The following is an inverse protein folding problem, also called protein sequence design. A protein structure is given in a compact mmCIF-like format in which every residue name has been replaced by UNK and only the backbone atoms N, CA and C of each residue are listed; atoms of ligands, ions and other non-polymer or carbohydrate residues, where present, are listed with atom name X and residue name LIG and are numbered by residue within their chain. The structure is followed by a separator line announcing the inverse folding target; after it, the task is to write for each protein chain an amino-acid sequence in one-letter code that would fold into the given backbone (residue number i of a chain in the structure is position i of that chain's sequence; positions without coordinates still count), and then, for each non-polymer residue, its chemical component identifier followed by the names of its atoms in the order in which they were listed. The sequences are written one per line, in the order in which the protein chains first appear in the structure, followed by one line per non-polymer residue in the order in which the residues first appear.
data_IF_994855650707
#
_entry.id   IF_994855650707
#
_cell.length_a   1.000
_cell.length_b   1.000
_cell.length_c   1.000
_cell.angle_alpha   90.00
_cell.angle_beta   90.00
_cell.angle_gamma   90.00
#
_symmetry.space_group_name_H-M   'P 1'
#
loop_
_entity.id
_entity.type
_entity.pdbx_description
1 polymer ?
#
# COMPACT_ATOMS: atom_id res chain seq x y z
N UNK A 1 -4.35 7.64 6.57
CA UNK A 1 -4.13 6.99 4.77
C UNK A 1 -2.97 7.39 4.21
N UNK A 2 -2.30 6.78 3.34
CA UNK A 2 -1.06 7.44 2.00
C UNK A 2 -1.63 7.50 0.91
N UNK A 3 -1.71 8.46 -0.15
CA UNK A 3 -2.46 8.38 -1.11
C UNK A 3 -1.65 8.86 -2.27
N UNK A 4 -1.60 8.17 -3.30
CA UNK A 4 -0.53 8.44 -4.41
C UNK A 4 -0.74 9.46 -5.28
N UNK A 5 0.10 9.57 -6.06
CA UNK A 5 0.50 10.82 -6.99
C UNK A 5 0.03 11.01 -8.30
N UNK A 6 -0.74 9.68 -8.31
CA UNK A 6 -1.62 9.50 -9.51
C UNK A 6 -2.80 9.93 -9.94
N UNK A 7 -2.68 11.39 -9.83
CA UNK A 7 -4.02 11.95 -9.57
C UNK A 7 -3.77 13.02 -11.41
N UNK A 8 -5.36 13.59 -11.61
CA UNK A 8 -5.28 14.58 -12.80
C UNK A 8 -5.25 16.03 -12.64
N UNK A 9 -4.12 17.42 -12.75
CA UNK A 9 -3.16 16.73 -12.98
C UNK A 9 -1.99 16.09 -11.75
N UNK A 10 -0.83 15.08 -12.25
CA UNK A 10 0.04 14.50 -11.40
C UNK A 10 0.27 15.53 -10.52
N UNK A 11 0.08 14.77 -9.13
CA UNK A 11 0.92 15.49 -7.88
C UNK A 11 2.23 15.75 -7.99
N UNK A 12 2.95 16.70 -8.41
CA UNK A 12 4.53 16.78 -8.68
C UNK A 12 4.62 17.87 -7.59
N UNK A 13 4.16 18.65 -7.09
CA UNK A 13 4.87 19.60 -6.05
C UNK A 13 3.67 19.48 -4.87
N UNK A 14 4.55 19.92 -3.95
CA UNK A 14 4.33 20.29 -2.24
C UNK A 14 2.59 20.90 -2.15
N UNK A 15 3.03 21.87 -2.98
CA UNK A 15 1.21 22.77 -2.85
C UNK A 15 0.52 22.26 -3.11
N UNK A 16 0.63 21.14 -4.68
CA UNK A 16 -0.58 20.35 -4.87
C UNK A 16 -0.77 19.57 -3.52
N UNK A 17 0.05 18.47 -2.90
CA UNK A 17 0.09 17.92 -2.05
C UNK A 17 -0.98 18.14 -0.49
N UNK A 18 -0.64 19.58 -0.83
CA UNK A 18 -1.18 20.31 0.93
C UNK A 18 -2.77 20.39 0.27
N UNK A 19 -2.81 20.92 -0.68
CA UNK A 19 -3.97 20.76 -0.95
C UNK A 19 -5.23 19.64 -0.80
N UNK A 20 -4.77 18.82 -1.14
CA UNK A 20 -5.71 17.50 -1.14
C UNK A 20 -5.78 17.00 0.80
N UNK A 21 -4.44 17.49 1.06
CA UNK A 21 -4.48 17.20 3.11
C UNK A 21 -5.58 18.23 3.50
N UNK A 22 -5.23 19.53 3.01
CA UNK A 22 -5.85 20.29 3.62
C UNK A 22 -7.86 19.97 3.15
N UNK A 23 -8.00 19.45 2.12
CA UNK A 23 -9.35 19.11 1.48
C UNK A 23 -10.12 17.83 2.46
N UNK A 24 -8.93 16.87 2.70
CA UNK A 24 -9.43 15.67 3.65
C UNK A 24 -9.50 16.22 4.85
N UNK A 25 -9.05 17.07 5.32
CA UNK A 25 -8.74 17.67 6.82
C UNK A 25 -10.20 18.38 7.02
N UNK A 26 -10.67 18.90 6.43
CA UNK A 26 -11.91 19.95 5.82
C UNK A 26 -13.18 18.84 6.29
N UNK A 27 -13.34 17.58 5.69
CA UNK A 27 -13.72 16.64 5.48
C UNK A 27 -13.79 15.75 6.94
N UNK A 28 -12.61 15.64 7.49
CA UNK A 28 -12.90 14.92 8.92
C UNK A 28 -12.70 13.56 9.48
N UNK A 29 -12.92 12.87 8.40
CA UNK A 29 -13.09 11.64 8.21
C UNK A 29 -11.58 10.67 8.87
N UNK A 30 -10.87 11.33 8.21
CA UNK A 30 -9.51 10.35 8.04
C UNK A 30 -8.60 11.09 8.36
N UNK A 31 -7.07 11.17 8.84
CA UNK A 31 -6.25 12.10 7.91
C UNK A 31 -5.25 11.40 6.79
N UNK A 32 -5.21 12.15 6.11
CA UNK A 32 -3.92 11.57 4.66
C UNK A 32 -3.05 12.67 4.52
N UNK A 33 -1.83 11.45 4.06
CA UNK A 33 -0.37 12.27 4.02
C UNK A 33 -0.43 12.14 2.15
N UNK A 34 -0.44 13.23 1.38
CA UNK A 34 0.01 12.92 -0.18
C UNK A 34 1.03 12.76 -0.49
N UNK A 35 1.43 11.87 -1.13
CA UNK A 35 2.61 11.61 -1.82
C UNK A 35 2.75 12.74 -3.12
N UNK A 36 4.41 12.62 -3.30
CA UNK A 36 4.46 13.38 -5.14
C UNK A 36 5.71 12.47 -5.27
N UNK A 37 5.16 12.89 -6.90
CA UNK A 37 5.77 11.93 -7.67
C UNK A 37 7.36 11.64 -7.83
N UNK A 38 7.88 10.76 -8.58
CA UNK A 38 9.53 11.18 -8.15
C UNK A 38 9.92 11.75 -9.56
N UNK A 39 9.42 11.49 -10.43
CA UNK A 39 9.52 12.56 -11.63
C UNK A 39 8.33 13.75 -12.17
N UNK A 40 8.60 14.38 -12.98
CA UNK A 40 7.67 15.76 -12.97
C UNK A 40 6.08 15.31 -14.09
N UNK A 41 5.35 15.01 -13.70
CA UNK A 41 4.15 14.73 -14.44
C UNK A 41 4.42 12.95 -14.78
N UNK A 42 5.16 12.53 -13.92
CA UNK A 42 5.59 10.93 -14.90
C UNK A 42 6.17 11.22 -15.84
N UNK A 43 7.03 11.79 -16.26
CA UNK A 43 7.89 11.74 -17.32
C UNK A 43 9.25 10.99 -17.27
N UNK A 44 9.61 10.07 -16.37
CA UNK A 44 10.48 9.61 -16.37
C UNK A 44 12.18 9.98 -16.07
N UNK A 45 11.97 10.93 -16.22
CA UNK A 45 13.62 11.91 -16.31
C UNK A 45 13.61 12.95 -15.24
N UNK A 46 12.48 14.25 -15.44
CA UNK A 46 13.00 15.47 -15.17
C UNK A 46 12.23 15.42 -13.09
N UNK A 47 13.80 15.28 -12.67
CA UNK A 47 13.91 15.00 -10.73
C UNK A 47 14.40 16.63 -10.34
N UNK A 48 14.30 17.71 -10.45
CA UNK A 48 14.35 18.72 -10.04
C UNK A 48 13.79 19.14 -9.42
N UNK A 49 12.62 19.24 -9.57
CA UNK A 49 11.78 19.60 -8.13
C UNK A 49 11.94 18.21 -7.09
N UNK A 50 12.35 17.43 -6.72
CA UNK A 50 12.75 17.10 -5.74
C UNK A 50 13.90 17.99 -4.69
N UNK A 51 14.89 18.50 -5.41
CA UNK A 51 15.40 19.66 -4.83
C UNK A 51 15.12 20.49 -3.84
N UNK A 52 13.81 21.13 -4.10
CA UNK A 52 13.20 22.36 -3.70
C UNK A 52 11.88 21.66 -2.90
N UNK A 53 11.73 20.47 -2.54
CA UNK A 53 10.55 20.06 -1.87
C UNK A 53 10.96 20.44 -0.08
N UNK A 54 9.93 21.05 0.81
CA UNK A 54 9.78 20.81 2.18
C UNK A 54 10.23 19.84 2.73
N UNK A 55 10.59 20.34 4.12
CA UNK A 55 11.30 19.23 4.83
C UNK A 55 9.45 18.26 5.67
N UNK A 56 8.36 18.80 5.56
CA UNK A 56 6.83 18.17 5.15
C UNK A 56 6.78 17.02 4.50
N UNK A 57 7.28 17.03 2.92
CA UNK A 57 7.14 16.08 2.04
C UNK A 57 7.86 15.27 2.65
N UNK A 58 7.09 13.81 3.07
CA UNK A 58 8.09 12.41 3.46
C UNK A 58 8.01 11.31 2.51
N UNK A 59 7.19 11.91 1.58
CA UNK A 59 6.93 10.31 0.89
C UNK A 59 7.36 10.87 -0.58
N UNK A 60 7.97 9.97 -1.10
CA UNK A 60 7.39 9.94 -2.94
C UNK A 60 7.80 8.80 -3.66
N UNK A 61 6.84 8.90 -4.96
CA UNK A 61 6.58 7.51 -5.78
C UNK A 61 6.12 8.04 -7.08
N UNK A 62 6.35 6.75 -7.71
CA UNK A 62 5.70 7.06 -9.37
C UNK A 62 5.04 6.13 -9.41
N UNK A 63 4.22 5.71 -8.71
CA UNK A 63 3.00 4.75 -8.56
C UNK A 63 2.41 4.53 -9.96
N UNK A 64 2.30 3.20 -10.41
CA UNK A 64 1.86 2.58 -11.80
C UNK A 64 2.66 2.61 -12.81
N UNK A 65 3.90 2.95 -12.39
CA UNK A 65 4.68 3.30 -13.68
C UNK A 65 6.14 2.76 -13.25
N UNK A 66 6.83 3.02 -12.19
CA UNK A 66 8.25 2.65 -11.75
C UNK A 66 8.75 3.71 -12.77
N UNK A 67 10.03 4.10 -12.05
CA UNK A 67 11.01 4.73 -12.90
C UNK A 67 12.38 3.83 -13.42
N UNK A 68 11.63 4.10 -14.96
CA UNK A 68 12.96 2.73 -15.52
C UNK A 68 14.07 3.44 -15.90
N UNK A 69 14.48 4.88 -16.22
CA UNK A 69 15.63 5.01 -16.33
C UNK A 69 16.60 4.98 -14.92
N UNK A 70 17.34 3.73 -14.75
CA UNK A 70 18.37 3.91 -13.66
C UNK A 70 19.06 4.68 -13.31
N UNK A 71 20.04 5.61 -14.14
CA UNK A 71 20.45 6.74 -13.53
C UNK A 71 19.69 8.23 -13.26
N UNK A 72 18.47 8.37 -13.53
CA UNK A 72 17.31 9.31 -12.68
C UNK A 72 17.10 8.77 -11.82
N UNK A 73 16.99 7.40 -11.48
CA UNK A 73 16.10 6.89 -10.09
C UNK A 73 17.39 6.87 -8.95
N UNK A 74 18.80 6.64 -9.88
CA UNK A 74 20.21 6.88 -8.62
C UNK A 74 19.88 8.32 -7.97
N UNK A 75 20.02 9.27 -9.22
CA UNK A 75 20.19 10.82 -8.38
C UNK A 75 19.14 10.58 -7.63
N UNK A 76 17.94 10.41 -7.85
CA UNK A 76 16.79 10.25 -6.84
C UNK A 76 16.81 9.63 -5.52
N UNK A 77 17.29 8.82 -5.22
CA UNK A 77 17.83 8.04 -4.07
C UNK A 77 18.84 8.91 -3.15
N UNK A 78 19.87 9.83 -4.06
CA UNK A 78 20.71 10.41 -3.75
C UNK A 78 20.18 11.85 -3.07
N UNK A 79 19.08 12.46 -3.37
CA UNK A 79 18.49 13.76 -3.46
C UNK A 79 17.65 13.28 -2.16
N UNK A 80 17.00 11.79 -1.62
CA UNK A 80 16.10 11.37 -0.90
C UNK A 80 16.73 11.43 0.19
N UNK A 81 17.76 10.84 0.53
CA UNK A 81 19.06 10.65 1.35
C UNK A 81 19.24 11.90 2.48
N UNK A 82 19.66 13.15 1.55
CA UNK A 82 19.87 13.99 2.06
C UNK A 82 18.66 15.17 2.62
N UNK A 83 17.64 14.83 1.94
CA UNK A 83 16.10 15.35 2.64
C UNK A 83 15.00 14.10 3.60
N UNK A 84 15.97 13.41 3.98
CA UNK A 84 15.18 12.36 4.87
C UNK A 84 13.54 11.99 4.15
N UNK A 85 14.03 11.70 2.93
CA UNK A 85 12.53 11.05 2.35
C UNK A 85 12.62 9.48 2.07
N UNK A 86 11.41 9.04 2.03
CA UNK A 86 11.49 7.90 1.69
C UNK A 86 10.91 7.52 0.35
N UNK A 87 11.61 6.83 -0.13
CA UNK A 87 11.08 6.47 -1.94
C UNK A 87 9.86 5.09 -1.84
N UNK A 88 9.14 5.62 -2.21
CA UNK A 88 7.43 4.58 -1.97
C UNK A 88 7.94 3.70 -3.43
N UNK A 89 7.74 2.33 -3.84
CA UNK A 89 8.37 1.87 -5.26
C UNK A 89 7.15 0.93 -5.81
N UNK A 90 6.79 1.46 -6.63
CA UNK A 90 5.51 0.47 -7.46
C UNK A 90 6.71 0.13 -7.80
N UNK A 91 6.77 -1.37 -8.00
CA UNK A 91 8.14 -2.33 -9.10
C UNK A 91 7.57 -3.07 -10.00
N UNK A 92 7.80 -2.16 -11.05
CA UNK A 92 7.39 -2.73 -12.13
C UNK A 92 8.20 -2.32 -13.35
N UNK A 93 9.24 -2.80 -14.70
CA UNK A 93 10.00 -2.96 -15.13
C UNK A 93 8.94 -3.33 -16.44
N UNK A 94 8.60 -1.84 -16.78
CA UNK A 94 8.01 -1.43 -18.08
C UNK A 94 7.96 -2.14 -19.36
N UNK A 95 9.63 -2.22 -19.66
CA UNK A 95 10.01 -3.44 -20.76
C UNK A 95 10.25 -4.71 -20.66
N UNK A 96 9.82 -5.68 -19.84
CA UNK A 96 9.81 -6.25 -19.15
C UNK A 96 8.11 -7.04 -19.05
N UNK A 97 7.26 -5.96 -18.52
CA UNK A 97 6.10 -6.58 -18.09
C UNK A 97 5.10 -6.98 -19.13
N UNK A 98 4.93 -6.35 -20.59
CA UNK A 98 4.24 -7.20 -21.42
C UNK A 98 5.07 -8.69 -21.80
N UNK A 99 5.54 -8.89 -21.32
CA UNK A 99 5.72 -10.34 -21.53
C UNK A 99 6.06 -11.35 -20.25
N UNK A 100 6.61 -10.99 -19.08
CA UNK A 100 6.63 -11.41 -17.85
C UNK A 100 6.44 -10.36 -16.47
N UNK A 101 5.37 -10.68 -16.05
CA UNK A 101 5.02 -9.38 -15.03
C UNK A 101 6.04 -10.09 -13.75
N UNK A 102 6.22 -10.99 -13.59
CA UNK A 102 7.02 -11.34 -12.51
C UNK A 102 8.04 -11.04 -12.52
N UNK A 103 8.63 -11.25 -13.29
CA UNK A 103 10.45 -10.81 -13.65
C UNK A 103 10.53 -9.31 -14.04
N UNK A 104 9.63 -8.61 -13.96
CA UNK A 104 9.35 -7.14 -13.92
C UNK A 104 9.53 -6.80 -12.40
N UNK A 105 8.46 -7.23 -11.75
CA UNK A 105 8.52 -7.13 -10.06
C UNK A 105 9.95 -7.30 -9.37
N UNK A 106 10.13 -8.47 -9.62
CA UNK A 106 11.39 -9.08 -9.05
C UNK A 106 12.66 -8.28 -9.26
N UNK A 107 12.93 -7.88 -10.83
CA UNK A 107 14.02 -6.82 -11.31
C UNK A 107 14.31 -5.43 -10.50
N UNK A 108 13.00 -4.68 -11.06
CA UNK A 108 13.09 -3.77 -10.17
C UNK A 108 13.26 -3.57 -8.77
N UNK A 109 12.72 -4.26 -8.03
CA UNK A 109 12.56 -5.04 -6.48
C UNK A 109 14.21 -5.10 -6.39
N UNK A 110 14.77 -5.83 -7.06
CA UNK A 110 16.37 -6.16 -6.64
C UNK A 110 16.89 -4.66 -6.58
N UNK A 111 16.81 -3.88 -7.76
CA UNK A 111 17.66 -2.55 -8.08
C UNK A 111 17.64 -1.89 -7.16
N UNK A 112 15.85 -1.37 -6.77
CA UNK A 112 15.78 -0.45 -5.68
C UNK A 112 16.40 -0.91 -4.10
N UNK A 113 16.13 -1.87 -4.21
CA UNK A 113 16.84 -2.57 -2.92
C UNK A 113 18.37 -2.26 -2.51
N UNK A 114 19.17 -2.27 -3.76
CA UNK A 114 20.53 -2.06 -4.16
C UNK A 114 20.59 -0.30 -4.03
N UNK A 115 20.07 0.34 -4.19
CA UNK A 115 19.87 1.52 -4.64
C UNK A 115 19.27 2.21 -2.99
N UNK A 116 18.22 1.50 -2.45
CA UNK A 116 18.53 1.88 -0.84
C UNK A 116 20.01 1.40 0.05
N UNK A 117 20.59 -0.01 -0.29
CA UNK A 117 21.40 -0.12 1.02
C UNK A 117 22.85 0.60 0.41
N UNK A 118 22.80 1.07 -1.01
CA UNK A 118 24.01 1.94 -1.42
C UNK A 118 24.09 3.51 -1.12
N UNK A 119 22.88 4.11 -1.08
CA UNK A 119 23.00 5.58 -0.51
C UNK A 119 22.03 5.66 0.87
N UNK A 120 21.68 4.32 1.42
CA UNK A 120 21.52 4.84 2.35
C UNK A 120 19.55 5.00 2.87
N UNK A 121 18.88 5.46 1.42
CA UNK A 121 18.12 5.83 1.57
C UNK A 121 16.51 4.83 2.30
N UNK A 122 15.70 5.26 2.67
CA UNK A 122 14.41 4.92 3.11
C UNK A 122 14.07 4.40 1.99
N UNK A 123 13.47 2.90 1.83
CA UNK A 123 12.95 2.79 0.35
C UNK A 123 11.34 1.59 1.50
N UNK A 124 10.16 1.97 0.39
CA UNK A 124 9.24 1.22 0.80
C UNK A 124 8.68 0.52 -0.45
N UNK A 125 8.67 -0.56 -0.61
CA UNK A 125 8.31 -1.21 -1.32
C UNK A 125 6.70 -1.95 -1.13
N UNK A 126 6.09 -1.50 -2.30
CA UNK A 126 4.48 -1.51 -2.49
C UNK A 126 4.12 -2.50 -2.85
N UNK A 127 2.78 -3.07 -2.28
CA UNK A 127 2.38 -4.22 -2.90
C UNK A 127 3.24 -5.13 -3.38
N UNK A 128 3.79 -5.78 -2.29
CA UNK A 128 4.87 -6.72 -2.86
C UNK A 128 4.04 -8.46 -3.06
N UNK A 129 4.07 -8.64 -4.67
CA UNK A 129 2.96 -9.83 -4.80
C UNK A 129 4.34 -11.02 -4.99
N UNK A 130 5.16 -11.50 -5.01
CA UNK A 130 6.60 -12.45 -5.58
C UNK A 130 6.90 -12.78 -4.69
N UNK A 131 7.42 -13.86 -4.29
CA UNK A 131 8.47 -14.92 -3.84
C UNK A 131 9.99 -13.87 -4.12
N UNK A 132 9.79 -13.80 -5.01
CA UNK A 132 10.99 -13.11 -5.39
C UNK A 132 11.23 -12.35 -5.14
N UNK A 133 10.36 -10.95 -5.65
CA UNK A 133 10.90 -9.80 -4.68
C UNK A 133 10.60 -9.61 -3.36
N UNK A 134 10.05 -10.63 -2.25
CA UNK A 134 10.10 -10.85 -1.06
C UNK A 134 11.49 -11.48 -0.58
N UNK A 135 11.94 -12.15 -1.26
CA UNK A 135 13.71 -12.54 -0.77
C UNK A 135 14.74 -11.55 -1.25
N UNK A 136 14.25 -10.90 -2.22
CA UNK A 136 15.08 -9.58 -2.43
C UNK A 136 15.54 -8.60 -1.02
N UNK A 137 14.13 -8.03 -0.57
CA UNK A 137 13.66 -7.05 0.20
C UNK A 137 14.39 -8.16 1.73
N UNK A 138 14.70 -9.27 1.69
CA UNK A 138 14.93 -10.26 3.29
C UNK A 138 16.01 -9.97 2.88
N UNK A 139 16.84 -9.62 1.90
CA UNK A 139 18.48 -9.86 2.09
C UNK A 139 19.10 -8.55 1.64
N UNK A 140 18.03 -7.55 1.27
CA UNK A 140 18.64 -5.89 1.70
C UNK A 140 18.41 -5.86 2.95
N UNK A 141 17.71 -6.13 3.82
CA UNK A 141 16.94 -5.89 4.81
C UNK A 141 18.85 -6.89 6.31
N UNK A 142 18.48 -7.76 5.50
CA UNK A 142 20.13 -8.41 6.56
C UNK A 142 21.28 -7.72 6.15
N UNK A 143 21.17 -6.92 5.05
CA UNK A 143 22.66 -6.34 4.59
C UNK A 143 22.52 -5.07 5.49
N UNK A 144 21.37 -4.74 6.11
CA UNK A 144 21.09 -3.43 6.75
C UNK A 144 20.82 -2.33 6.04
N UNK A 145 20.30 -2.63 4.81
CA UNK A 145 19.55 -1.30 3.87
C UNK A 145 18.33 -0.87 4.42
N UNK A 146 17.76 0.00 4.42
CA UNK A 146 16.39 0.95 5.49
C UNK A 146 15.24 0.48 4.77
N UNK A 147 15.00 -0.58 4.12
CA UNK A 147 14.08 -1.17 3.47
C UNK A 147 12.80 -2.01 4.78
N UNK A 148 11.57 -1.33 3.82
CA UNK A 148 10.34 -1.68 4.27
C UNK A 148 9.63 -2.15 3.02
N UNK A 149 8.52 -3.01 3.30
CA UNK A 149 7.26 -3.88 2.14
C UNK A 149 5.84 -3.65 3.20
N UNK A 150 4.89 -3.84 1.97
CA UNK A 150 4.02 -3.93 2.40
C UNK A 150 3.65 -5.04 1.68
N UNK A 151 2.60 -6.07 2.02
CA UNK A 151 1.40 -6.57 0.83
C UNK A 151 -0.24 -6.50 0.60
N UNK A 152 -1.19 -6.68 -0.08
CA UNK A 152 -2.37 -6.76 -0.27
C UNK A 152 -3.06 -7.27 0.67
N UNK A 153 -4.40 -7.10 0.86
CA UNK A 153 -5.24 -8.13 1.06
C UNK A 153 -5.52 -9.00 0.19
N UNK A 154 -5.62 -8.67 -1.22
CA UNK A 154 -5.85 -9.48 -2.39
C UNK A 154 -4.84 -10.30 -3.12
N UNK A 155 -4.06 -9.81 -2.83
CA UNK A 155 -2.48 -10.72 -2.92
C UNK A 155 -2.01 -11.74 -1.96
N UNK A 156 -2.73 -11.96 -0.52
CA UNK A 156 -2.88 -12.93 0.78
C UNK A 156 -3.99 -13.39 0.43
N UNK A 157 -4.90 -13.23 -0.26
CA UNK A 157 -6.81 -14.08 -0.30
C UNK A 157 -6.21 -15.10 -1.36
N UNK A 158 -6.27 -14.46 -2.94
CA UNK A 158 -6.32 -15.15 -4.22
C UNK A 158 -5.23 -15.97 -4.65
N UNK A 159 -5.36 -16.69 -5.52
CA UNK A 159 -4.42 -17.30 -6.21
C UNK A 159 -4.87 -17.32 -7.81
N UNK A 160 -3.94 -17.12 -9.01
CA UNK A 160 -3.87 -17.28 -10.09
C UNK A 160 -5.49 -18.16 -10.71
N UNK A 161 -5.60 -19.52 -9.88
CA UNK A 161 -5.85 -20.24 -10.27
C UNK A 161 -7.62 -20.59 -9.56
N UNK A 162 -7.91 -19.31 -8.87
CA UNK A 162 -9.19 -19.13 -8.02
C UNK A 162 -9.34 -17.75 -8.42
N UNK A 163 -8.69 -17.03 -9.27
CA UNK A 163 -9.62 -15.39 -9.74
C UNK A 163 -8.60 -14.98 -10.41
N UNK A 164 -9.05 -14.58 -11.64
CA UNK A 164 -8.88 -13.48 -12.54
C UNK A 164 -8.80 -12.39 -13.25
N UNK A 165 -9.13 -11.99 -11.64
CA UNK A 165 -9.49 -10.58 -11.36
C UNK A 165 -8.43 -9.38 -11.67
N UNK A 166 -8.32 -8.57 -12.18
CA UNK A 166 -7.19 -7.13 -13.34
C UNK A 166 -6.76 -6.84 -12.23
N UNK A 167 -5.97 -6.66 -11.34
CA UNK A 167 -4.86 -5.78 -10.77
C UNK A 167 -3.69 -5.52 -11.12
N UNK A 168 -2.80 -4.72 -10.62
CA UNK A 168 -1.33 -4.72 -10.81
C UNK A 168 -0.43 -4.31 -9.54
N UNK A 169 0.44 -5.05 -8.94
CA UNK A 169 0.80 -6.24 -9.61
C UNK A 169 -0.25 -7.67 -10.04
N UNK A 170 -0.16 -8.32 -10.94
CA UNK A 170 -1.10 -9.42 -11.14
C UNK A 170 -1.69 -10.47 -9.73
N UNK A 171 -2.81 -10.73 -9.59
CA UNK A 171 -2.86 -12.07 -8.61
C UNK A 171 -1.82 -13.05 -9.21
N UNK A 172 -1.15 -13.81 -7.83
CA UNK A 172 -0.12 -14.98 -8.11
C UNK A 172 -0.01 -16.23 -7.62
N UNK A 173 0.67 -17.17 -8.25
CA UNK A 173 0.76 -18.87 -7.91
C UNK A 173 0.64 -18.57 -6.25
N UNK A 174 -0.04 -20.20 -5.65
CA UNK A 174 -0.19 -20.19 -4.69
C UNK A 174 0.72 -20.19 -3.67
N UNK A 175 1.97 -21.05 -4.35
CA UNK A 175 3.68 -20.50 -3.85
C UNK A 175 4.06 -19.14 -3.42
N UNK A 176 3.60 -17.85 -4.02
CA UNK A 176 3.81 -16.67 -3.89
C UNK A 176 2.83 -16.09 -2.45
N UNK A 177 1.48 -16.79 -2.58
CA UNK A 177 -0.01 -16.30 -1.13
C UNK A 177 1.00 -17.42 -0.18
N UNK A 178 1.82 -18.21 -0.45
CA UNK A 178 2.15 -18.52 0.85
C UNK A 178 3.56 -17.87 1.14
N UNK A 179 4.64 -17.72 0.45
CA UNK A 179 5.64 -16.89 0.90
C UNK A 179 5.00 -15.51 1.56
N UNK A 180 4.42 -14.95 1.23
CA UNK A 180 4.14 -13.55 2.10
C UNK A 180 3.36 -13.82 3.00
N UNK A 181 2.28 -14.92 3.17
CA UNK A 181 2.12 -15.87 4.60
C UNK A 181 3.27 -15.51 5.41
N UNK A 182 4.03 -16.55 4.82
CA UNK A 182 5.37 -16.82 5.31
C UNK A 182 6.01 -15.61 5.95
N UNK A 183 6.38 -14.77 4.93
CA UNK A 183 6.71 -12.93 4.69
C UNK A 183 6.40 -12.39 6.55
N UNK A 184 4.86 -12.95 6.61
CA UNK A 184 4.31 -12.01 7.55
C UNK A 184 4.56 -12.45 9.07
N UNK A 185 4.82 -13.71 9.08
CA UNK A 185 5.11 -14.98 10.25
C UNK A 185 6.72 -14.61 10.19
N UNK A 186 7.37 -14.53 9.53
CA UNK A 186 8.89 -14.15 9.97
C UNK A 186 9.31 -12.85 10.15
N UNK A 187 8.64 -12.09 10.18
CA UNK A 187 8.58 -10.34 10.07
C UNK A 187 9.15 -9.41 9.49
N UNK A 188 9.03 -10.20 7.89
CA UNK A 188 9.93 -9.66 6.75
C UNK A 188 8.95 -8.42 6.30
N UNK A 189 7.61 -8.85 6.59
CA UNK A 189 6.63 -7.74 5.71
C UNK A 189 6.52 -7.00 6.69
N UNK A 190 6.11 -5.91 6.64
CA UNK A 190 6.15 -4.71 7.40
C UNK A 190 4.51 -4.18 7.73
N UNK A 191 4.01 -3.92 6.48
CA UNK A 191 2.66 -3.62 6.61
C UNK A 191 1.89 -4.53 5.81
N UNK A 192 0.37 -3.92 6.04
CA UNK A 192 -0.73 -4.71 4.84
C UNK A 192 -0.93 -3.13 4.47
N UNK A 193 -1.32 -3.41 3.21
CA UNK A 193 -1.59 -1.82 2.54
C UNK A 193 -2.92 -2.19 1.21
N UNK A 194 -4.09 -1.61 1.38
CA UNK A 194 -5.28 -1.93 0.81
C UNK A 194 -5.08 -2.22 -0.67
N UNK A 195 -4.73 -0.84 -1.76
CA UNK A 195 -4.18 -0.57 -2.84
C UNK A 195 -5.32 -0.52 -3.73
N UNK A 196 -6.02 0.43 -2.94
CA UNK A 196 -7.61 0.33 -3.23
C UNK A 196 -7.37 1.29 -4.40
N UNK A 197 -8.18 1.35 -5.55
CA UNK A 197 -8.13 1.66 -6.81
C UNK A 197 -9.28 1.96 -7.62
N UNK A 198 -10.33 1.90 -6.76
CA UNK A 198 -11.81 2.03 -7.39
C UNK A 198 -11.80 2.74 -9.15
N UNK A 199 -12.52 1.84 -9.97
CA UNK A 199 -13.02 2.31 -11.62
C UNK A 199 -14.31 2.23 -11.81
N UNK A 200 -14.96 2.74 -12.46
CA UNK A 200 -16.33 2.68 -13.36
C UNK A 200 -15.95 1.21 -13.68
N UNK A 201 -17.18 0.63 -14.13
CA UNK A 201 -17.65 -0.55 -14.84
C UNK A 201 -17.16 -0.76 -16.30
N UNK A 202 -17.56 0.90 -16.83
CA UNK A 202 -17.04 0.81 -18.04
C UNK A 202 -15.17 0.65 -18.13
N UNK A 203 -14.66 1.47 -17.67
CA UNK A 203 -13.65 1.20 -17.04
C UNK A 203 -12.66 0.00 -16.91
N UNK A 204 -13.00 -0.53 -15.68
CA UNK A 204 -12.97 -2.53 -15.80
C UNK A 204 -13.02 -2.79 -17.16
N UNK A 205 -13.96 -2.68 -17.70
CA UNK A 205 -14.24 -3.22 -19.44
C UNK A 205 -13.67 -3.18 -20.09
N UNK A 206 -12.92 -2.13 -19.96
CA UNK A 206 -11.59 -1.56 -21.11
C UNK A 206 -10.31 -1.99 -20.33
N UNK A 207 -10.31 -2.66 -19.40
CA UNK A 207 -9.07 -3.81 -18.70
C UNK A 207 -8.18 -2.82 -17.83
N UNK A 208 -9.23 -1.76 -17.23
CA UNK A 208 -8.15 -1.03 -15.80
C UNK A 208 -7.80 -2.10 -14.98
N UNK A 209 -6.69 -2.11 -14.32
CA UNK A 209 -6.28 -2.74 -13.60
C UNK A 209 -6.46 -2.08 -12.03
N UNK A 210 -7.25 -2.50 -10.74
CA UNK A 210 -7.07 -2.19 -9.67
C UNK A 210 -8.83 -2.56 -9.49
N UNK A 211 -8.86 -2.14 -8.23
CA UNK A 211 -10.00 -3.09 -6.94
C UNK A 211 -10.69 -1.87 -5.70
N UNK A 212 -11.43 -2.21 -5.26
CA UNK A 212 -11.95 -1.37 -4.38
C UNK A 212 -11.73 -2.05 -3.38
N UNK A 213 -11.19 -1.69 -2.40
CA UNK A 213 -10.43 -2.82 -1.00
C UNK A 213 -10.22 -2.43 0.07
N UNK A 214 -10.38 -0.65 0.59
CA UNK A 214 -10.40 -0.21 1.68
C UNK A 214 -11.36 -0.97 3.16
N UNK A 215 -12.87 -1.13 2.54
CA UNK A 215 -13.66 -1.36 3.16
C UNK A 215 -13.45 -2.96 3.77
N UNK A 216 -13.13 -3.46 2.76
CA UNK A 216 -13.18 -5.26 2.72
C UNK A 216 -11.76 -5.44 3.34
N UNK A 217 -10.42 -4.42 3.65
CA UNK A 217 -9.25 -4.99 4.10
C UNK A 217 -9.09 -5.73 4.97
N UNK A 218 -9.89 -5.13 6.28
CA UNK A 218 -9.79 -5.93 7.96
C UNK A 218 -10.39 -6.82 8.10
N UNK A 219 -11.40 -7.57 7.56
CA UNK A 219 -12.34 -8.58 7.13
C UNK A 219 -11.67 -9.75 6.31
N UNK A 220 -11.19 -9.25 5.40
CA UNK A 220 -10.56 -10.62 4.40
C UNK A 220 -8.96 -10.81 5.00
N UNK A 221 -8.37 -9.86 5.79
CA UNK A 221 -6.87 -10.33 6.75
C UNK A 221 -7.13 -11.03 7.74
N UNK A 222 -8.21 -10.58 8.55
CA UNK A 222 -8.43 -11.28 9.83
C UNK A 222 -9.34 -12.77 9.62
N UNK A 223 -9.99 -12.90 8.34
CA UNK A 223 -10.57 -14.10 7.95
C UNK A 223 -9.16 -14.92 7.50
N UNK A 224 -8.56 -14.46 6.22
CA UNK A 224 -7.12 -15.46 6.41
C UNK A 224 -6.47 -15.78 6.94
N UNK A 225 -5.46 -14.46 7.70
CA UNK A 225 -4.47 -14.36 8.54
C UNK A 225 -4.93 -15.06 9.97
N UNK A 226 -5.58 -14.66 10.37
CA UNK A 226 -6.14 -15.11 12.17
C UNK A 226 -6.86 -16.56 12.07
N UNK A 227 -8.16 -16.59 11.11
CA UNK A 227 -8.85 -17.82 11.27
C UNK A 227 -8.42 -18.88 10.30
N UNK A 228 -7.94 -18.35 9.08
CA UNK A 228 -7.43 -19.65 8.51
C UNK A 228 -5.90 -20.25 8.20
N UNK A 229 -5.20 -19.03 8.77
CA UNK A 229 -3.59 -19.36 9.30
C UNK A 229 -3.28 -19.66 10.16
N UNK A 230 -4.16 -19.14 11.51
CA UNK A 230 -3.95 -18.90 12.92
C UNK A 230 -2.73 -17.91 13.38
N UNK A 231 -3.01 -17.11 12.43
CA UNK A 231 -1.56 -16.01 13.23
C UNK A 231 -2.32 -14.60 14.62
N UNK A 232 -1.83 -15.01 15.48
CA UNK A 232 -2.60 -13.74 16.86
C UNK A 232 -3.12 -12.19 16.17
N UNK A 233 -4.19 -11.84 16.34
CA UNK A 233 -4.93 -10.98 16.22
C UNK A 233 -3.33 -9.82 16.17
N UNK A 234 -2.72 -9.65 16.95
CA UNK A 234 -1.81 -8.36 17.62
C UNK A 234 -0.93 -8.53 16.32
N UNK A 235 -0.62 -9.76 15.61
CA UNK A 235 -0.04 -9.27 14.28
C UNK A 235 -1.14 -8.41 13.49
N UNK A 236 -1.49 -8.51 13.31
CA UNK A 236 -2.36 -8.14 11.96
C UNK A 236 -2.89 -6.71 12.77
N UNK A 237 -3.19 -6.47 13.91
CA UNK A 237 -3.15 -5.09 14.77
C UNK A 237 -1.75 -4.32 13.92
N UNK A 238 -0.58 -5.10 14.51
CA UNK A 238 0.87 -4.68 13.99
C UNK A 238 0.88 -4.29 12.39
N UNK A 239 0.78 -4.78 11.50
CA UNK A 239 0.80 -4.97 10.49
C UNK A 239 -0.22 -3.83 9.70
N UNK A 240 -1.40 -3.69 10.11
CA UNK A 240 -2.61 -2.37 9.62
C UNK A 240 -2.45 -1.28 10.55
N UNK A 241 -1.62 -1.44 11.87
CA UNK A 241 -2.05 0.02 12.46
C UNK A 241 -0.63 0.35 13.23
N UNK A 242 0.03 -0.19 14.07
CA UNK A 242 1.09 0.12 14.92
C UNK A 242 2.16 0.38 14.00
N UNK A 243 2.54 -0.71 13.04
CA UNK A 243 3.73 -0.19 11.76
C UNK A 243 3.66 0.57 10.98
N UNK A 244 2.81 0.82 10.39
CA UNK A 244 2.26 1.96 9.17
C UNK A 244 2.23 3.04 9.85
N UNK A 245 2.13 3.24 10.97
CA UNK A 245 1.83 4.47 12.08
C UNK A 245 3.81 4.99 12.16
N UNK A 246 3.95 3.75 12.32
CA UNK A 246 5.98 3.82 12.57
C UNK A 246 6.51 4.37 11.80
N UNK A 247 6.39 3.77 10.12
CA UNK A 247 6.90 4.52 8.93
C UNK A 247 6.51 5.26 8.31
N UNK A 248 5.18 6.03 8.55
CA UNK A 248 4.59 7.54 8.29
C UNK A 248 5.18 8.81 9.28
N UNK A 249 5.97 8.04 10.58
CA UNK A 249 6.20 8.62 11.93
C UNK A 249 5.12 9.71 12.24
N UNK A 250 4.03 8.78 12.53
CA UNK A 250 2.82 9.14 13.37
C UNK A 250 2.30 9.06 14.92
N UNK A 251 2.56 9.95 16.01
CA UNK A 251 1.53 9.18 17.10
C UNK A 251 0.12 8.58 17.38
N UNK A 252 0.30 7.18 16.40
CA UNK A 252 -0.89 6.71 15.85
C UNK A 252 -0.58 5.31 16.00
N UNK A 253 -1.58 4.71 16.03
CA UNK A 253 -1.76 2.75 15.79
C UNK A 253 -1.17 2.36 17.26
N UNK A 254 -1.43 2.89 18.16
CA UNK A 254 -1.48 2.52 19.73
C UNK A 254 -2.61 2.98 20.65
N UNK A 255 -2.86 2.77 22.18
CA UNK A 255 -4.12 2.88 22.48
C UNK A 255 -3.29 3.15 24.06
N UNK A 256 -2.49 4.47 24.15
CA UNK A 256 -1.45 5.14 25.14
C UNK A 256 -1.85 6.23 25.40
N UNK A 257 -1.55 6.97 26.42
CA UNK A 257 -1.58 8.21 26.75
C UNK A 257 -0.16 9.09 25.56
N UNK A 258 -1.07 9.98 24.69
CA UNK A 258 -0.17 10.97 24.09
C UNK A 258 -0.69 10.85 22.64
N UNK A 259 -0.82 9.71 22.13
CA UNK A 259 -1.66 9.13 20.77
C UNK A 259 -2.64 9.23 20.70
N UNK A 260 -2.93 10.16 19.46
CA UNK A 260 -4.28 10.49 19.04
C UNK A 260 -5.49 9.35 19.50
N UNK A 261 -6.34 9.28 19.72
CA UNK A 261 -7.84 9.01 19.78
C UNK A 261 -8.25 8.54 18.51
N UNK A 262 -7.87 7.53 17.73
CA UNK A 262 -8.61 6.75 16.50
C UNK A 262 -8.81 5.63 17.35
N UNK A 263 -9.55 4.78 16.98
CA UNK A 263 -10.01 3.62 17.16
C UNK A 263 -11.20 2.53 16.36
N UNK A 264 -10.79 1.57 15.74
CA UNK A 264 -12.04 0.82 15.58
C UNK A 264 -12.24 -0.28 16.65
N UNK A 265 -13.91 -0.57 16.54
CA UNK A 265 -14.54 -1.85 16.71
C UNK A 265 -14.87 -2.69 16.05
N UNK A 266 -14.57 -3.57 15.61
CA UNK A 266 -14.93 -4.79 15.20
C UNK A 266 -15.78 -5.69 15.97
N UNK A 267 -16.64 -6.73 15.54
CA UNK A 267 -16.71 -8.05 15.63
C UNK A 267 -16.50 -9.05 14.79
N UNK A 268 -15.39 -9.87 15.80
CA UNK A 268 -14.41 -10.58 15.33
C UNK A 268 -15.29 -12.20 15.45
N UNK A 269 -16.74 -12.67 16.19
CA UNK A 269 -17.07 -13.76 16.19
C UNK A 269 -18.14 -14.13 15.29
N UNK A 270 -19.24 -13.06 14.40
CA UNK A 270 -20.29 -13.48 13.74
C UNK A 270 -19.70 -12.96 12.24
N UNK A 271 -19.58 -14.18 11.58
CA UNK A 271 -19.45 -13.92 9.82
C UNK A 271 -20.70 -13.25 9.20
N UNK A 272 -20.26 -12.54 8.08
CA UNK A 272 -20.78 -11.46 7.47
C UNK A 272 -20.22 -11.63 5.88
N UNK A 273 -21.39 -11.54 4.61
CA UNK A 273 -21.31 -11.60 3.37
C UNK A 273 -20.82 -10.24 2.92
N UNK A 274 -19.98 -9.83 2.24
CA UNK A 274 -19.42 -8.82 1.40
C UNK A 274 -20.48 -8.76 0.70
N UNK A 275 -21.34 -7.62 1.01
CA UNK A 275 -22.20 -6.80 -0.39
C UNK A 275 -21.56 -5.69 -1.27
N UNK A 276 -20.66 -6.11 -2.62
CA UNK A 276 -20.43 -4.77 -3.13
C UNK A 276 -21.38 -3.49 -3.24
N UNK A 277 -22.68 -3.80 -2.98
CA UNK A 277 -23.85 -2.91 -3.54
C UNK A 277 -24.13 -1.85 -2.22
N UNK A 278 -23.39 -3.01 -0.95
CA UNK A 278 -23.61 -1.85 -0.13
C UNK A 278 -22.27 -1.40 0.25
N UNK A 279 -21.53 -1.35 -0.60
CA UNK A 279 -19.92 -0.07 -0.45
C UNK A 279 -20.15 1.32 -0.02
N UNK A 280 -19.20 1.50 0.76
CA UNK A 280 -19.48 3.31 0.69
C UNK A 280 -18.78 4.15 -0.75
N UNK A 281 -17.89 3.09 -1.12
CA UNK A 281 -17.31 3.68 -2.42
C UNK A 281 -17.80 3.25 -3.28
N UNK A 282 -17.39 5.20 -4.81
CA UNK A 282 -18.84 5.60 -5.22
C UNK A 282 -18.28 4.19 -6.44
N UNK A 283 -17.56 3.57 -6.47
CA UNK A 283 -17.12 2.30 -7.63
C UNK A 283 -17.21 0.70 -6.61
N UNK A 284 -17.99 -0.19 -7.27
CA UNK A 284 -18.54 -1.23 -6.04
C UNK A 284 -17.40 -2.32 -7.22
N UNK A 285 -16.13 -2.69 -7.68
CA UNK A 285 -15.41 -3.10 -8.72
C UNK A 285 -14.86 -3.79 -7.38
N UNK A 286 -15.16 -4.69 -7.21
CA UNK A 286 -14.24 -5.88 -6.09
C UNK A 286 -14.48 -7.13 -6.62
N UNK A 287 -13.38 -8.58 -6.39
CA UNK A 287 -13.60 -9.95 -6.43
C UNK A 287 -14.04 -10.41 -5.39
N UNK A 288 -14.17 -9.92 -4.16
CA UNK A 288 -14.68 -10.04 -3.19
C UNK A 288 -16.37 -10.34 -2.84
N UNK A 289 -17.31 -9.91 -4.06
CA UNK A 289 -18.00 -9.70 -3.83
C UNK A 289 -19.14 -10.96 -3.31
N UNK A 290 -19.62 -11.64 -2.76
CA UNK A 290 -20.47 -12.77 -2.14
C UNK A 290 -19.15 -13.71 -1.22
N UNK A 291 -18.15 -12.67 -0.57
CA UNK A 291 -17.43 -13.21 0.08
C UNK A 291 -17.63 -13.54 1.18
N UNK A 292 -17.90 -14.41 2.36
CA UNK A 292 -17.77 -14.82 3.76
C UNK A 292 -17.05 -14.58 4.46
N UNK A 293 -16.63 -13.72 5.12
CA UNK A 293 -15.42 -13.38 6.30
C UNK A 293 -15.99 -13.19 7.51
N UNK A 294 -15.07 -12.61 8.10
CA UNK A 294 -14.85 -12.70 10.19
C UNK A 294 -14.38 -10.98 10.19
N UNK A 295 -14.61 -10.19 11.63
CA UNK A 295 -14.15 -9.31 11.46
C UNK A 295 -14.73 -7.95 11.10
N UNK A 296 -16.06 -7.50 11.02
CA UNK A 296 -17.17 -6.92 10.65
C UNK A 296 -16.67 -5.48 11.48
N UNK A 297 -16.34 -4.41 10.62
CA UNK A 297 -15.91 -2.68 11.20
C UNK A 297 -17.75 -2.90 11.80
N UNK A 298 -17.52 -2.48 12.90
CA UNK A 298 -18.52 -1.92 13.87
C UNK A 298 -18.83 -0.44 14.24
N UNK A 299 -17.77 -0.04 13.93
CA UNK A 299 -17.65 1.56 14.50
C UNK A 299 -15.95 2.30 14.00
N UNK A 300 -16.05 3.61 13.62
CA UNK A 300 -14.99 4.02 13.88
C UNK A 300 -14.64 5.18 14.19
N UNK A 301 -13.75 6.12 15.25
CA UNK A 301 -13.71 6.81 16.08
C UNK A 301 -12.12 7.62 15.34
N UNK A 302 -12.09 8.61 15.21
CA UNK A 302 -11.41 9.95 14.91
C UNK A 302 -11.09 11.09 15.64
N UNK A 303 -10.05 10.80 16.41
CA UNK A 303 -9.44 11.95 17.20
C UNK A 303 -10.71 12.29 18.33
N UNK A 304 -11.33 10.59 18.95
CA UNK A 304 -12.21 10.92 19.96
C UNK A 304 -13.78 11.18 19.87
N UNK A 305 -13.84 11.11 18.77
CA UNK A 305 -15.61 11.46 17.28
C UNK A 305 -15.78 10.16 16.92
N UNK A 306 -16.66 9.50 16.83
CA UNK A 306 -17.67 8.82 16.40
C UNK A 306 -17.73 9.40 14.87
N UNK A 307 -17.23 8.62 14.03
CA UNK A 307 -16.71 9.05 12.44
C UNK A 307 -17.97 7.69 11.65
N UNK A 308 -18.21 6.81 11.78
CA UNK A 308 -18.80 5.66 11.39
C UNK A 308 -19.64 4.73 12.31
N UNK A 309 -20.38 4.41 12.21
CA UNK A 309 -21.26 3.32 12.74
C UNK A 309 -21.88 2.51 11.74
N UNK A 310 -21.75 0.91 12.30
CA UNK A 310 -22.77 0.25 10.78
C UNK A 310 -24.30 0.25 11.57
N UNK A 311 -24.73 -0.12 10.79
CA UNK A 311 -26.24 0.08 10.79
C UNK A 311 -26.63 -1.88 11.31
N UNK A 312 -27.85 -1.90 12.33
CA UNK A 312 -27.78 -3.34 12.69
C UNK A 312 -28.60 -4.27 11.14
#
# INVERSE_FOLDING_TARGET
MNLMPNTKPVCSSAAQAMQVEQKAAEVGLCDVNQTVSITENFDGVSIDHLKTLPAGVKFITEDGHGVQDNATMAKAFAICTQKDITVMSHAEDMEISPWDYRLAEDIETVRNCWLSEYYQTKLHMCHVSTRGALDAIQMAKLRGAPVTCEVTPHHLWFTNDTCDYRVNPPIRTADDVQALVDGIRTGIVDAIATDHAPHSEEDKLKGMAGMVGSETAFGVCYTKLCKQEGLPLEVLVHLMSTRPAEILGLAKGQLEPGYDADMVLVDLDTPYTVDKDKLHSKSHNTPFDGAELYGKVCATIKGGKLTYQAED
#
